data_IF_050095996941
#
_entry.id   IF_050095996941
#
_cell.length_a   1.000
_cell.length_b   1.000
_cell.length_c   1.000
_cell.angle_alpha   90.00
_cell.angle_beta   90.00
_cell.angle_gamma   90.00
#
_symmetry.space_group_name_H-M   'P 1'
#
loop_
_entity.id
_entity.type
_entity.pdbx_description
1 polymer ?
#
# COMPACT_ATOMS: atom_id res chain seq x y z
N UNK A 1 -1.33 34.77 -58.23
CA UNK A 1 -0.62 35.18 -56.64
C UNK A 1 -1.47 34.88 -55.16
N UNK A 2 -1.32 33.87 -54.60
CA UNK A 2 -2.01 33.27 -53.55
C UNK A 2 -1.45 33.73 -52.48
N UNK A 3 -1.38 34.06 -51.47
CA UNK A 3 -1.19 34.31 -50.02
C UNK A 3 -1.80 33.08 -49.54
N UNK A 4 -0.59 31.93 -48.73
CA UNK A 4 -0.49 31.11 -48.22
C UNK A 4 -0.15 31.66 -46.54
N UNK A 5 -1.72 31.85 -45.83
CA UNK A 5 -1.30 32.18 -44.34
C UNK A 5 -1.22 30.67 -44.04
N UNK A 6 -0.31 31.11 -43.31
CA UNK A 6 0.46 29.86 -42.35
C UNK A 6 -0.04 29.97 -40.83
N UNK A 7 -0.99 29.94 -40.34
CA UNK A 7 -1.21 29.73 -39.10
C UNK A 7 -0.53 28.83 -38.24
N UNK A 8 0.55 29.43 -37.93
CA UNK A 8 1.25 28.91 -36.60
C UNK A 8 0.44 28.84 -35.62
N UNK A 9 -0.42 27.68 -35.47
CA UNK A 9 -0.88 27.11 -33.79
C UNK A 9 -0.02 26.83 -33.00
N UNK A 10 0.61 27.87 -32.29
CA UNK A 10 1.03 27.72 -31.17
C UNK A 10 0.15 27.32 -29.93
N UNK A 11 0.14 26.02 -30.25
CA UNK A 11 -0.25 25.39 -28.76
C UNK A 11 0.62 25.49 -27.59
N UNK A 12 -0.01 26.50 -26.92
CA UNK A 12 0.25 27.09 -25.62
C UNK A 12 0.21 25.38 -25.28
N UNK A 13 0.75 24.31 -24.99
CA UNK A 13 0.72 23.04 -24.20
C UNK A 13 1.13 24.07 -22.74
N UNK A 14 0.47 24.21 -21.72
CA UNK A 14 0.67 24.80 -20.85
C UNK A 14 0.94 22.97 -19.80
N UNK A 15 2.75 23.05 -20.45
CA UNK A 15 3.30 22.08 -19.58
C UNK A 15 3.21 22.29 -18.41
N UNK A 16 2.26 21.73 -17.54
CA UNK A 16 1.96 21.71 -16.07
C UNK A 16 3.52 20.69 -15.67
N UNK A 17 4.44 21.61 -15.61
CA UNK A 17 5.81 21.32 -14.67
C UNK A 17 5.15 21.25 -13.35
N UNK A 18 4.23 20.20 -13.01
CA UNK A 18 4.63 19.91 -11.41
C UNK A 18 5.82 20.18 -11.42
N UNK A 19 6.36 21.26 -10.19
CA UNK A 19 7.55 21.53 -9.95
C UNK A 19 7.00 19.62 -8.11
N UNK A 20 7.17 18.16 -8.67
CA UNK A 20 7.69 17.68 -7.50
C UNK A 20 8.32 17.98 -6.83
N UNK A 21 7.83 18.63 -6.04
CA UNK A 21 8.67 19.53 -4.99
C UNK A 21 9.65 18.44 -4.55
N UNK A 22 10.82 19.35 -4.60
CA UNK A 22 12.13 18.37 -3.41
C UNK A 22 12.54 18.12 -2.55
N UNK A 23 10.85 19.00 -1.61
CA UNK A 23 10.10 18.53 -0.28
C UNK A 23 9.92 17.15 -0.35
N UNK A 24 8.76 16.40 -1.49
CA UNK A 24 8.81 15.26 -1.23
C UNK A 24 10.02 14.11 -1.17
N UNK A 25 10.83 14.78 -1.91
CA UNK A 25 12.23 13.42 -2.29
C UNK A 25 13.18 13.92 -1.12
N UNK A 26 13.20 14.90 -0.15
CA UNK A 26 13.82 15.31 0.82
C UNK A 26 13.53 15.14 2.19
N UNK A 27 12.21 15.17 2.12
CA UNK A 27 11.40 14.27 3.14
C UNK A 27 11.32 12.92 3.23
N UNK A 28 11.07 12.19 2.24
CA UNK A 28 11.32 10.67 2.27
C UNK A 28 13.07 10.45 2.54
N UNK A 29 14.00 10.99 2.22
CA UNK A 29 15.52 10.76 2.42
C UNK A 29 15.75 10.80 3.84
N UNK A 30 15.13 12.08 4.67
CA UNK A 30 15.20 12.30 5.77
C UNK A 30 14.28 11.04 6.80
N UNK A 31 13.35 10.44 5.91
CA UNK A 31 12.39 10.18 6.86
C UNK A 31 13.28 8.28 6.69
N UNK A 32 13.99 7.98 5.86
CA UNK A 32 14.39 6.71 5.28
C UNK A 32 15.94 6.46 5.93
N UNK A 33 16.24 7.90 6.46
CA UNK A 33 17.31 7.71 7.29
C UNK A 33 17.55 8.00 8.89
N UNK A 34 16.32 8.20 9.03
CA UNK A 34 15.60 8.34 10.51
C UNK A 34 15.31 6.90 10.55
N UNK A 35 14.76 5.99 9.88
CA UNK A 35 14.18 4.70 10.24
C UNK A 35 15.67 3.55 9.77
N UNK A 36 16.89 3.55 9.73
CA UNK A 36 17.78 3.22 9.71
C UNK A 36 18.43 2.46 10.96
N UNK A 37 19.42 1.52 11.18
CA UNK A 37 20.09 1.23 12.14
C UNK A 37 21.08 2.20 12.91
N UNK A 38 21.28 3.34 12.34
CA UNK A 38 22.02 4.39 13.04
C UNK A 38 20.99 5.66 13.06
N UNK A 39 20.35 5.45 14.25
CA UNK A 39 18.93 6.70 14.06
C UNK A 39 19.98 7.73 14.56
N UNK A 40 20.53 8.72 14.20
CA UNK A 40 21.42 10.29 14.01
C UNK A 40 20.10 10.27 15.30
N UNK A 41 19.04 10.92 14.85
CA UNK A 41 18.14 11.98 15.61
C UNK A 41 17.09 11.42 16.99
N UNK A 42 17.40 10.02 16.94
CA UNK A 42 16.90 9.49 18.68
C UNK A 42 15.33 9.31 18.57
N UNK A 43 14.56 9.31 17.54
CA UNK A 43 13.54 8.92 17.56
C UNK A 43 13.59 7.62 17.74
N UNK A 44 13.77 7.24 19.35
CA UNK A 44 13.66 5.46 19.32
C UNK A 44 11.68 5.86 19.50
N UNK A 45 11.17 4.82 18.45
CA UNK A 45 9.99 4.50 18.66
C UNK A 45 9.84 3.81 20.04
N UNK A 46 9.31 4.33 20.85
CA UNK A 46 8.91 4.07 22.30
C UNK A 46 8.23 1.86 21.50
N UNK A 47 8.95 0.96 22.17
CA UNK A 47 7.68 -0.20 21.32
C UNK A 47 7.25 -0.79 22.67
N UNK A 48 7.72 -0.37 23.83
CA UNK A 48 7.18 -0.99 24.91
C UNK A 48 5.35 -0.95 24.99
N UNK A 49 5.00 0.19 24.55
CA UNK A 49 3.45 -0.02 24.20
C UNK A 49 3.04 -0.76 22.98
N UNK A 50 3.39 -1.41 22.36
CA UNK A 50 3.34 -2.35 21.08
C UNK A 50 3.14 -3.37 21.42
N UNK A 51 1.93 -4.63 21.35
CA UNK A 51 1.95 -5.84 21.41
C UNK A 51 2.11 -6.38 20.66
N UNK A 52 2.68 -7.79 20.21
CA UNK A 52 2.94 -8.48 19.45
C UNK A 52 2.31 -8.90 18.82
N UNK A 53 1.80 -8.89 17.09
CA UNK A 53 0.93 -9.69 16.69
C UNK A 53 0.72 -10.78 16.54
N UNK A 54 -0.84 -11.31 17.51
CA UNK A 54 -1.07 -13.05 17.50
C UNK A 54 -0.81 -13.86 16.53
N UNK A 55 -0.41 -15.24 15.92
CA UNK A 55 -0.64 -15.73 15.19
C UNK A 55 -1.79 -16.38 14.32
N UNK A 56 -2.37 -16.58 12.82
CA UNK A 56 -3.67 -16.40 12.37
C UNK A 56 -3.80 -17.69 13.02
N UNK A 57 -5.04 -17.83 13.61
CA UNK A 57 -5.73 -19.16 14.35
C UNK A 57 -6.80 -19.30 13.74
N UNK A 58 -7.27 -20.43 13.46
CA UNK A 58 -8.93 -21.11 13.12
C UNK A 58 -9.26 -20.48 12.06
N UNK A 59 -7.72 -20.46 11.06
CA UNK A 59 -8.11 -20.19 9.20
C UNK A 59 -9.07 -21.51 8.92
N UNK A 60 -9.97 -21.34 8.17
CA UNK A 60 -10.93 -22.56 7.24
C UNK A 60 -9.64 -22.82 6.16
N UNK A 61 -9.29 -21.59 5.33
CA UNK A 61 -9.05 -22.11 4.01
C UNK A 61 -7.57 -21.07 3.86
N UNK A 62 -7.19 -20.98 2.88
CA UNK A 62 -5.88 -20.50 2.21
C UNK A 62 -6.26 -19.90 0.85
N UNK A 63 -5.98 -18.77 0.50
CA UNK A 63 -6.49 -18.31 -0.95
C UNK A 63 -5.10 -17.79 -1.52
N UNK A 64 -4.71 -18.20 -2.67
CA UNK A 64 -3.59 -17.68 -3.15
C UNK A 64 -1.90 -17.69 -2.39
N UNK A 65 -2.25 -18.73 -1.36
CA UNK A 65 -1.15 -18.96 -0.57
C UNK A 65 -1.25 -20.30 -0.03
N UNK A 66 -0.31 -21.11 0.69
CA UNK A 66 -0.33 -22.18 1.28
C UNK A 66 -0.48 -21.84 2.74
N UNK A 67 -0.87 -22.19 3.76
CA UNK A 67 -0.58 -21.46 5.33
C UNK A 67 0.92 -20.85 5.43
N UNK A 68 0.62 -19.34 6.05
CA UNK A 68 1.32 -18.51 6.66
C UNK A 68 0.98 -18.37 7.77
N UNK A 69 2.26 -17.92 8.60
CA UNK A 69 2.33 -16.93 9.95
C UNK A 69 3.03 -16.29 10.19
N UNK A 70 3.12 -14.99 11.37
CA UNK A 70 3.99 -13.98 11.42
C UNK A 70 5.36 -14.42 11.50
N UNK A 71 5.82 -15.69 11.74
CA UNK A 71 7.50 -15.89 12.14
C UNK A 71 7.40 -15.47 10.33
N UNK A 72 6.80 -16.67 9.75
CA UNK A 72 7.52 -15.94 8.18
C UNK A 72 7.55 -14.72 7.31
N UNK A 73 6.76 -13.77 8.37
CA UNK A 73 6.79 -12.77 7.62
C UNK A 73 7.56 -11.62 8.42
N UNK A 74 8.48 -12.19 9.38
CA UNK A 74 9.57 -11.49 9.65
C UNK A 74 10.34 -10.33 9.03
N UNK A 75 10.51 -9.44 9.40
CA UNK A 75 11.43 -8.48 8.79
C UNK A 75 10.46 -7.91 7.34
N UNK A 76 9.02 -7.88 7.42
CA UNK A 76 8.10 -7.17 6.26
C UNK A 76 6.72 -6.36 6.72
N UNK A 77 6.59 -5.78 6.56
CA UNK A 77 5.48 -4.38 6.48
C UNK A 77 4.64 -5.41 6.42
N UNK A 78 3.56 -5.90 7.53
CA UNK A 78 2.18 -6.80 6.92
C UNK A 78 0.92 -5.94 7.52
N UNK A 79 0.42 -5.75 6.51
CA UNK A 79 -0.70 -5.22 6.53
C UNK A 79 -2.03 -6.20 6.93
N UNK A 80 -2.82 -6.23 7.95
CA UNK A 80 -3.95 -6.85 8.12
C UNK A 80 -4.76 -6.27 7.87
N UNK A 81 -5.92 -7.08 6.83
CA UNK A 81 -7.15 -6.27 6.42
C UNK A 81 -8.61 -6.79 6.92
N UNK A 82 -9.34 -7.19 7.69
CA UNK A 82 -10.30 -7.87 7.66
C UNK A 82 -11.67 -7.24 7.07
N UNK A 83 -12.33 -7.97 6.20
CA UNK A 83 -12.91 -7.89 4.85
C UNK A 83 -13.98 -8.96 4.65
N UNK A 84 -15.22 -8.71 3.94
CA UNK A 84 -16.14 -9.69 3.31
C UNK A 84 -16.59 -8.94 2.22
N UNK A 85 -16.65 -10.09 1.25
CA UNK A 85 -16.83 -9.59 -0.32
C UNK A 85 -18.29 -9.11 -0.94
N UNK A 86 -19.46 -9.44 0.32
CA UNK A 86 -20.44 -8.72 -0.05
C UNK A 86 -20.40 -7.06 0.50
N UNK A 87 -19.31 -7.16 1.49
CA UNK A 87 -19.56 -5.76 1.78
C UNK A 87 -19.22 -4.06 1.02
N UNK A 88 -20.07 -3.45 1.14
CA UNK A 88 -19.78 -2.39 0.24
C UNK A 88 -18.37 -1.00 0.39
N UNK A 89 -18.43 -1.30 1.81
CA UNK A 89 -17.09 -0.58 2.72
C UNK A 89 -16.43 -1.21 2.07
N UNK A 90 -15.92 -2.75 2.17
CA UNK A 90 -14.74 -3.39 1.76
C UNK A 90 -14.34 -3.26 0.53
N UNK A 91 -15.16 -3.32 -0.32
CA UNK A 91 -15.11 -3.06 -2.12
C UNK A 91 -14.67 -1.88 -2.32
N UNK A 92 -15.15 -0.68 -1.48
CA UNK A 92 -14.54 0.96 -1.54
C UNK A 92 -12.81 0.86 -1.27
N UNK A 93 -12.72 -0.17 -0.37
CA UNK A 93 -11.51 -0.86 0.06
C UNK A 93 -10.09 -0.89 -0.68
N UNK A 94 -10.70 -2.13 -1.45
CA UNK A 94 -9.72 -2.57 -2.63
C UNK A 94 -9.12 -2.11 -3.49
N UNK A 95 -9.56 -1.13 -4.03
CA UNK A 95 -8.80 0.01 -5.14
C UNK A 95 -7.40 0.41 -4.78
N UNK A 96 -7.45 0.94 -2.99
CA UNK A 96 -6.36 1.76 -2.63
C UNK A 96 -5.42 0.13 -2.09
N UNK A 97 -5.81 -0.29 -1.64
CA UNK A 97 -5.11 -2.11 -1.71
C UNK A 97 -4.23 -2.63 -2.97
N UNK A 98 -4.95 -2.33 -3.70
CA UNK A 98 -3.82 -2.98 -4.86
C UNK A 98 -3.07 -1.99 -5.55
N UNK A 99 -3.44 -0.41 -4.93
CA UNK A 99 -2.63 0.87 -5.13
C UNK A 99 -1.69 0.38 -4.20
N UNK A 100 -1.63 -0.11 -3.10
CA UNK A 100 -0.07 -0.09 -2.19
C UNK A 100 0.29 -1.06 -2.41
N UNK A 101 -0.29 -2.06 -2.76
CA UNK A 101 0.51 -3.36 -3.51
C UNK A 101 1.35 -3.33 -4.03
N UNK A 102 0.81 -2.75 -5.60
CA UNK A 102 1.43 -2.23 -6.84
C UNK A 102 2.71 -1.43 -6.54
N UNK A 103 2.71 -0.52 -5.31
CA UNK A 103 4.06 0.17 -5.19
C UNK A 103 5.05 -0.05 -4.44
N UNK A 104 4.26 -1.14 -3.15
CA UNK A 104 4.93 -1.36 -2.06
C UNK A 104 5.78 -2.87 -1.88
N UNK A 105 4.96 -3.59 -2.62
CA UNK A 105 5.40 -5.03 -2.36
C UNK A 105 6.37 -5.92 -2.89
N UNK A 106 7.37 -5.09 -3.70
CA UNK A 106 8.88 -5.31 -3.95
C UNK A 106 9.73 -4.70 -2.96
N UNK A 107 9.02 -3.45 -2.16
CA UNK A 107 10.02 -3.09 -0.83
C UNK A 107 9.40 -3.49 0.83
N UNK A 108 8.95 -4.87 0.44
CA UNK A 108 8.51 -5.79 1.81
C UNK A 108 7.70 -5.59 2.55
N UNK A 109 6.32 -4.85 1.60
CA UNK A 109 4.84 -4.69 2.42
C UNK A 109 4.16 -6.01 1.83
N UNK A 110 3.70 -6.61 2.54
CA UNK A 110 2.63 -7.69 2.48
C UNK A 110 1.59 -7.96 2.99
N UNK A 111 -0.08 -7.66 2.03
CA UNK A 111 -1.25 -7.52 2.33
C UNK A 111 -1.61 -8.97 2.90
N UNK A 112 -2.57 -9.32 4.00
CA UNK A 112 -2.97 -10.80 4.16
C UNK A 112 -4.38 -10.04 4.06
N UNK A 113 -5.28 -10.57 3.94
CA UNK A 113 -7.01 -10.53 3.70
C UNK A 113 -7.78 -11.44 5.01
N UNK A 114 -8.39 -11.42 5.80
CA UNK A 114 -8.77 -12.37 6.45
C UNK A 114 -10.18 -12.12 6.47
N UNK A 115 -10.52 -13.06 5.55
CA UNK A 115 -12.02 -12.61 5.11
C UNK A 115 -12.74 -13.71 6.21
N UNK A 116 -13.75 -12.62 6.48
CA UNK A 116 -14.63 -12.75 8.06
C UNK A 116 -16.10 -12.55 7.58
N UNK A 117 -16.60 -13.81 6.73
CA UNK A 117 -17.69 -14.15 6.33
C UNK A 117 -18.98 -13.07 7.40
N UNK A 118 -19.98 -11.94 7.23
CA UNK A 118 -20.81 -11.49 7.70
C UNK A 118 -22.34 -12.62 7.73
N UNK A 119 -22.67 -13.19 6.35
CA UNK A 119 -23.51 -14.54 5.95
C UNK A 119 -22.96 -15.59 6.02
N UNK A 120 -23.91 -16.33 5.66
CA UNK A 120 -23.05 -17.86 5.76
C UNK A 120 -23.14 -18.27 4.13
N UNK A 121 -23.70 -17.49 3.49
CA UNK A 121 -23.49 -17.66 1.97
C UNK A 121 -22.21 -17.51 1.54
N UNK A 122 -21.07 -16.38 2.63
CA UNK A 122 -20.07 -15.85 2.30
C UNK A 122 -18.56 -16.66 2.81
N UNK A 123 -19.32 -18.10 3.40
CA UNK A 123 -18.37 -18.53 4.03
C UNK A 123 -17.69 -19.87 2.55
N UNK A 124 -18.59 -19.93 1.73
CA UNK A 124 -18.04 -20.77 0.02
C UNK A 124 -17.10 -20.11 -0.21
N UNK A 125 -16.33 -20.56 -0.86
CA UNK A 125 -14.67 -20.31 -1.22
C UNK A 125 -15.12 -20.22 -2.65
N UNK A 126 -15.59 -20.79 -3.30
CA UNK A 126 -15.88 -21.59 -4.70
C UNK A 126 -16.39 -20.50 -5.49
#
# INVERSE_FOLDING_TARGET
MAIVVVTVIAGFAVYFNTQESNISKKFTAEFINLTGPNDKYGIGIDKSQFIKAKDFIKISEYINTEPISFDDLKGKVVLVDFWTYSCINCIRTIPHLNEWYNKYSDKGLVIVGIHTPEFEFEKNSD
#
